data_IF_695012061572
#
_entry.id   IF_695012061572
#
_cell.length_a   1.000
_cell.length_b   1.000
_cell.length_c   1.000
_cell.angle_alpha   90.00
_cell.angle_beta   90.00
_cell.angle_gamma   90.00
#
_symmetry.space_group_name_H-M   'P 1'
#
loop_
_entity.id
_entity.type
_entity.pdbx_description
1 polymer ?
#
# COMPACT_ATOMS: atom_id res chain seq x y z
N UNK A 1 -10.15 4.54 -11.22
CA UNK A 1 -8.56 5.06 -10.66
C UNK A 1 -8.16 3.44 -10.37
N UNK A 2 -6.68 3.21 -10.63
CA UNK A 2 -5.91 1.93 -10.82
C UNK A 2 -5.30 2.04 -9.34
N UNK A 3 -5.39 1.31 -8.55
CA UNK A 3 -4.84 1.07 -7.25
C UNK A 3 -3.60 -0.49 -7.05
N UNK A 4 -2.11 0.07 -6.89
CA UNK A 4 -1.49 -0.98 -6.98
C UNK A 4 -0.88 -1.06 -5.68
N UNK A 5 -0.31 -2.60 -5.60
CA UNK A 5 -0.22 -3.07 -4.14
C UNK A 5 1.71 -3.77 -4.41
N UNK A 6 2.22 -3.13 -4.17
CA UNK A 6 3.57 -4.05 -4.20
C UNK A 6 3.97 -4.48 -2.66
N UNK A 7 4.53 -5.83 -2.76
CA UNK A 7 4.22 -6.77 -1.32
C UNK A 7 5.69 -7.76 -1.95
N UNK A 8 5.97 -8.30 -0.17
CA UNK A 8 6.26 -10.09 -0.40
C UNK A 8 5.85 -10.64 -0.54
N UNK A 9 6.74 -11.93 -0.73
CA UNK A 9 5.59 -12.92 -0.36
C UNK A 9 5.33 -12.94 1.21
N UNK A 10 3.98 -13.63 1.58
CA UNK A 10 3.73 -13.93 2.89
C UNK A 10 3.62 -12.37 3.91
N UNK A 11 3.29 -11.31 3.55
CA UNK A 11 3.52 -9.96 3.96
C UNK A 11 2.30 -10.12 4.43
N UNK A 12 2.36 -9.82 6.11
CA UNK A 12 1.59 -9.39 7.25
C UNK A 12 0.93 -8.01 6.66
N UNK A 13 1.46 -7.21 6.44
CA UNK A 13 1.23 -5.93 6.23
C UNK A 13 0.10 -5.92 5.37
N UNK A 14 0.66 -6.84 4.11
CA UNK A 14 -0.52 -6.52 3.01
C UNK A 14 -1.59 -7.44 2.86
N UNK A 15 -1.69 -8.25 3.91
CA UNK A 15 -3.08 -9.31 4.36
C UNK A 15 -4.05 -7.84 5.16
N UNK A 16 -3.31 -7.49 6.37
CA UNK A 16 -4.39 -6.05 6.75
C UNK A 16 -4.54 -5.55 5.61
N UNK A 17 -3.71 -4.99 4.27
CA UNK A 17 -4.23 -3.39 3.87
C UNK A 17 -5.57 -4.53 2.84
N UNK A 18 -5.45 -5.67 2.40
CA UNK A 18 -6.41 -5.83 1.37
C UNK A 18 -7.87 -6.25 2.24
N UNK A 19 -7.47 -6.17 3.98
CA UNK A 19 -8.66 -6.86 4.72
C UNK A 19 -9.68 -5.15 4.42
N UNK A 20 -8.87 -4.38 4.69
CA UNK A 20 -9.44 -3.07 4.56
C UNK A 20 -9.90 -2.71 3.29
N UNK A 21 -9.28 -3.16 2.33
CA UNK A 21 -9.77 -2.58 0.71
C UNK A 21 -10.81 -3.38 0.26
N UNK A 22 -11.22 -4.87 1.16
CA UNK A 22 -12.36 -4.88 0.91
C UNK A 22 -13.57 -4.41 1.02
N UNK A 23 -13.92 -4.18 2.03
CA UNK A 23 -14.90 -2.95 2.38
C UNK A 23 -15.31 -2.07 1.26
N UNK A 24 -14.21 -1.46 1.47
CA UNK A 24 -13.78 -0.52 -0.15
C UNK A 24 -14.79 -0.54 -1.33
N UNK A 25 -13.75 -1.85 -1.67
CA UNK A 25 -13.93 -2.63 -3.47
C UNK A 25 -15.85 -2.88 -3.16
N UNK A 26 -16.34 -3.44 -2.07
CA UNK A 26 -17.97 -3.98 -1.96
C UNK A 26 -18.31 -2.29 -2.67
N UNK A 27 -18.38 -1.70 -1.59
CA UNK A 27 -19.06 0.02 -2.01
C UNK A 27 -18.89 0.82 -3.49
N UNK A 28 -17.42 0.35 -4.02
CA UNK A 28 -16.30 1.19 -4.92
C UNK A 28 -16.75 0.41 -6.00
N UNK A 29 -17.05 -0.26 -6.83
CA UNK A 29 -16.87 -1.40 -7.75
C UNK A 29 -16.25 -1.16 -9.45
N UNK A 30 -15.85 0.23 -9.46
CA UNK A 30 -15.63 0.96 -9.97
C UNK A 30 -13.95 0.63 -9.70
N UNK A 31 -13.15 0.93 -8.64
CA UNK A 31 -12.20 0.57 -8.19
C UNK A 31 -11.41 -0.68 -8.76
N UNK A 32 -10.04 -0.69 -9.35
CA UNK A 32 -9.15 -1.49 -9.97
C UNK A 32 -8.19 -1.44 -9.07
N UNK A 33 -7.69 -3.05 -8.46
CA UNK A 33 -6.48 -3.22 -7.37
C UNK A 33 -5.67 -4.38 -8.17
N UNK A 34 -4.48 -3.83 -8.59
CA UNK A 34 -3.53 -4.82 -9.20
C UNK A 34 -2.32 -5.03 -7.92
N UNK A 35 -1.96 -6.50 -7.40
CA UNK A 35 -1.20 -6.94 -6.87
C UNK A 35 0.03 -7.10 -7.43
N UNK A 36 1.14 -6.82 -7.22
CA UNK A 36 2.64 -7.29 -7.50
C UNK A 36 3.33 -8.07 -6.09
N UNK A 37 4.23 -8.86 -7.04
CA UNK A 37 4.95 -9.51 -5.74
C UNK A 37 6.23 -9.20 -6.45
N UNK A 38 7.20 -8.55 -4.99
CA UNK A 38 8.61 -8.55 -5.51
C UNK A 38 8.99 -9.01 -4.80
N UNK A 39 10.12 -9.83 -5.07
CA UNK A 39 11.04 -10.41 -4.51
C UNK A 39 12.85 -10.12 -4.34
N UNK A 40 12.86 -8.91 -5.26
CA UNK A 40 14.34 -8.82 -5.03
C UNK A 40 14.16 -6.65 -5.02
N UNK A 41 15.66 -7.09 -4.49
CA UNK A 41 16.13 -5.06 -4.64
C UNK A 41 16.00 -4.42 -5.91
N UNK A 42 15.96 -4.95 -6.82
CA UNK A 42 16.15 -4.69 -8.12
C UNK A 42 14.83 -3.71 -8.48
N UNK A 43 13.93 -4.88 -8.19
CA UNK A 43 12.54 -4.73 -8.65
C UNK A 43 11.80 -3.64 -7.76
N UNK A 44 12.31 -3.77 -6.61
CA UNK A 44 12.24 -2.77 -5.63
C UNK A 44 11.77 -1.29 -5.93
N UNK A 45 13.54 -1.42 -6.60
CA UNK A 45 14.24 0.42 -7.37
C UNK A 45 13.38 0.47 -8.29
N UNK A 46 13.00 -0.50 -9.59
CA UNK A 46 12.45 -0.60 -10.74
C UNK A 46 11.02 -0.16 -10.15
N UNK A 47 10.34 -1.07 -9.68
CA UNK A 47 8.79 -0.43 -9.26
C UNK A 47 8.39 0.54 -8.03
N UNK A 48 9.77 1.22 -7.92
CA UNK A 48 9.28 1.86 -6.68
C UNK A 48 9.06 2.00 -4.96
N UNK A 49 9.24 0.63 -5.02
CA UNK A 49 8.36 -0.52 -3.88
C UNK A 49 9.50 0.28 -2.38
N UNK A 50 8.89 1.10 -1.14
CA UNK A 50 9.47 1.54 -0.31
C UNK A 50 9.19 0.81 0.74
N UNK A 51 9.15 -0.68 0.96
CA UNK A 51 8.87 -1.37 1.71
C UNK A 51 7.05 -2.23 1.91
N UNK A 52 7.49 -3.13 2.18
CA UNK A 52 5.59 -3.89 2.46
C UNK A 52 4.93 -4.14 3.13
N UNK A 53 3.71 -2.98 3.05
CA UNK A 53 3.40 -3.32 1.53
C UNK A 53 3.57 -1.30 1.08
N UNK A 54 3.89 -1.72 -0.25
CA UNK A 54 3.55 -0.02 -0.85
C UNK A 54 2.78 -0.23 -1.54
N UNK A 55 1.41 0.93 -1.64
CA UNK A 55 0.84 1.24 -2.49
C UNK A 55 0.57 2.24 -3.42
N UNK A 56 0.25 2.16 -4.70
CA UNK A 56 0.42 3.00 -5.70
C UNK A 56 -1.52 3.47 -6.19
N UNK A 57 -1.62 4.46 -5.99
CA UNK A 57 -2.74 5.21 -6.76
C UNK A 57 -2.40 5.91 -8.12
N UNK A 58 -2.68 5.47 -8.76
CA UNK A 58 -2.39 5.89 -10.75
C UNK A 58 -0.64 6.08 -10.28
N UNK A 59 -0.13 5.12 -10.21
CA UNK A 59 1.27 4.86 -10.36
C UNK A 59 2.14 6.00 -9.09
N UNK A 60 1.03 6.50 -8.44
CA UNK A 60 1.74 7.39 -7.11
C UNK A 60 1.79 6.69 -5.80
N UNK A 61 2.75 6.45 -4.98
CA UNK A 61 2.50 6.81 -3.44
C UNK A 61 2.47 7.44 -2.68
N UNK A 62 0.84 7.86 -2.34
CA UNK A 62 0.64 8.70 -1.72
C UNK A 62 0.78 8.97 -0.19
N UNK A 63 1.66 7.96 0.79
CA UNK A 63 2.62 8.11 1.77
C UNK A 63 3.67 7.95 1.54
N UNK A 64 3.97 8.54 0.25
CA UNK A 64 6.01 8.65 0.37
C UNK A 64 6.08 9.56 1.77
N UNK A 65 7.82 9.19 1.55
CA UNK A 65 8.18 10.66 2.81
C UNK A 65 9.88 11.27 1.86
N UNK A 66 9.47 12.49 2.31
CA UNK A 66 11.04 12.37 1.35
C UNK A 66 11.94 11.66 2.27
N UNK A 67 13.27 10.68 1.46
CA UNK A 67 14.23 10.47 2.26
C UNK A 67 14.03 9.31 1.81
N UNK A 68 12.88 8.12 1.63
CA UNK A 68 12.54 6.92 1.67
C UNK A 68 13.53 6.46 0.53
N UNK A 69 14.06 4.98 1.04
CA UNK A 69 15.00 4.23 0.05
C UNK A 69 14.01 3.34 -0.33
N UNK A 70 14.43 2.60 -1.42
CA UNK A 70 13.67 0.87 -2.04
C UNK A 70 14.12 0.19 -1.64
N UNK A 71 12.76 -0.80 -0.62
CA UNK A 71 13.11 -1.78 0.44
C UNK A 71 12.00 -2.77 0.42
N UNK A 72 12.93 -4.02 0.90
CA UNK A 72 11.70 -5.00 0.96
C UNK A 72 11.32 -5.16 1.85
N UNK A 73 11.87 -4.53 2.86
CA UNK A 73 11.18 -4.50 4.28
C UNK A 73 10.20 -4.04 4.75
N UNK A 74 9.53 -4.57 6.11
CA UNK A 74 8.21 -4.45 6.77
C UNK A 74 8.20 -3.12 6.25
N UNK A 75 6.97 -2.17 6.33
CA UNK A 75 6.36 -1.07 5.93
C UNK A 75 5.89 -0.70 7.54
N UNK A 76 6.19 0.16 7.95
CA UNK A 76 4.86 1.04 9.10
C UNK A 76 4.10 2.28 8.91
N UNK A 77 3.35 2.52 8.99
CA UNK A 77 2.23 3.18 8.69
C UNK A 77 1.97 4.28 9.95
N UNK A 78 1.60 5.33 10.20
CA UNK A 78 1.09 6.00 11.12
C UNK A 78 -0.40 6.11 10.85
N UNK A 79 -1.23 5.67 11.55
CA UNK A 79 -2.50 5.87 11.69
C UNK A 79 -3.03 7.52 12.09
N UNK A 80 -4.37 7.70 11.76
CA UNK A 80 -5.13 8.95 12.33
C UNK A 80 -4.75 9.38 13.80
N UNK A 81 -4.42 8.32 14.58
CA UNK A 81 -3.76 8.70 16.37
C UNK A 81 -2.50 8.98 16.37
N UNK A 82 -1.57 8.76 15.02
CA UNK A 82 -0.25 8.34 15.35
C UNK A 82 0.63 7.36 15.99
N UNK A 83 -0.10 6.03 15.93
CA UNK A 83 0.12 4.86 16.39
C UNK A 83 0.95 4.10 15.20
N UNK A 84 1.21 3.17 15.23
CA UNK A 84 1.89 2.25 13.80
C UNK A 84 1.22 0.89 13.90
N UNK A 85 0.97 1.09 12.40
CA UNK A 85 0.34 0.14 12.13
C UNK A 85 0.93 -0.68 10.88
N UNK A 86 0.89 -1.93 10.69
CA UNK A 86 1.27 -2.33 9.26
C UNK A 86 0.83 -2.23 8.00
N UNK A 87 -0.28 -1.32 8.14
CA UNK A 87 -1.15 -1.16 7.01
C UNK A 87 -1.96 0.41 7.23
N UNK A 88 -2.25 1.40 6.11
CA UNK A 88 -2.96 2.63 6.48
C UNK A 88 -4.49 2.23 6.88
N UNK A 89 -5.14 2.61 8.24
CA UNK A 89 -6.52 2.69 8.42
C UNK A 89 -7.33 3.07 7.21
N UNK A 90 -9.13 2.19 7.12
CA UNK A 90 -9.47 2.70 6.33
C UNK A 90 -10.19 3.82 5.94
N UNK A 91 -10.15 4.53 7.06
CA UNK A 91 -10.23 5.97 6.50
C UNK A 91 -9.07 6.87 6.11
N UNK A 92 -7.99 6.13 6.20
CA UNK A 92 -6.94 6.52 5.33
C UNK A 92 -6.83 6.06 3.93
N UNK A 93 -7.65 5.16 3.83
CA UNK A 93 -7.17 4.64 2.70
C UNK A 93 -8.83 5.44 1.69
N UNK A 94 -9.53 5.47 2.12
CA UNK A 94 -11.16 6.42 1.78
C UNK A 94 -10.45 7.75 1.10
N UNK A 95 -9.51 8.73 2.25
CA UNK A 95 -9.38 9.86 1.75
C UNK A 95 -8.52 9.93 0.79
N UNK A 96 -7.49 9.18 0.58
CA UNK A 96 -6.14 9.00 -0.56
C UNK A 96 -7.04 8.62 -1.70
N UNK A 97 -8.14 7.99 -1.81
CA UNK A 97 -8.95 7.64 -2.87
C UNK A 97 -10.05 8.33 -3.34
N UNK A 98 -9.79 8.90 -2.49
CA UNK A 98 -10.95 10.34 -2.80
C UNK A 98 -12.45 9.89 -2.47
N UNK A 99 -12.67 8.62 -2.28
CA UNK A 99 -14.16 7.98 -1.49
C UNK A 99 -14.68 8.40 -0.73
#
# INVERSE_FOLDING_TARGET
MTFEILQVPDCPGAAALEARLAGLLEAHPGLRVIRRIVTTQADAERLGMTGSPTRLADGVDPFARPGQQPSLSCRLYLDEHGRRSPAPSSGQLSDVLRL
#
